data_IF_752626071885
#
_entry.id   IF_752626071885
#
_cell.length_a   1.000
_cell.length_b   1.000
_cell.length_c   1.000
_cell.angle_alpha   90.00
_cell.angle_beta   90.00
_cell.angle_gamma   90.00
#
_symmetry.space_group_name_H-M   'P 1'
#
loop_
_entity.id
_entity.type
_entity.pdbx_description
1 polymer ?
#
# COMPACT_ATOMS: atom_id res chain seq x y z
N UNK A 1 23.35 -16.68 -21.25
CA UNK A 1 23.05 -17.08 -19.86
C UNK A 1 22.20 -15.76 -18.89
N UNK A 2 22.72 -14.59 -18.91
CA UNK A 2 21.71 -13.62 -18.40
C UNK A 2 20.54 -13.43 -19.02
N UNK A 3 20.66 -13.53 -20.83
CA UNK A 3 19.63 -13.25 -21.24
C UNK A 3 18.19 -14.76 -20.56
N UNK A 4 18.73 -15.62 -20.21
CA UNK A 4 18.13 -17.10 -19.79
C UNK A 4 17.45 -16.74 -18.43
N UNK A 5 18.04 -16.19 -17.64
CA UNK A 5 17.83 -15.52 -16.17
C UNK A 5 17.13 -14.50 -16.48
N UNK A 6 17.12 -13.34 -17.32
CA UNK A 6 16.25 -12.33 -17.38
C UNK A 6 15.03 -12.63 -18.07
N UNK A 7 14.68 -13.25 -19.39
CA UNK A 7 13.83 -14.11 -19.62
C UNK A 7 13.02 -14.57 -18.70
N UNK A 8 13.71 -15.83 -17.75
CA UNK A 8 12.71 -16.42 -16.45
C UNK A 8 12.19 -15.21 -15.75
N UNK A 9 12.65 -14.17 -15.00
CA UNK A 9 12.21 -13.38 -13.90
C UNK A 9 11.02 -12.68 -14.56
N UNK A 10 11.26 -12.11 -16.02
CA UNK A 10 9.88 -11.46 -16.68
C UNK A 10 9.28 -12.41 -16.84
N UNK A 11 9.09 -13.92 -16.84
CA UNK A 11 8.15 -14.73 -17.28
C UNK A 11 7.38 -14.88 -15.89
N UNK A 12 8.19 -14.54 -14.55
CA UNK A 12 7.47 -15.05 -13.30
C UNK A 12 7.77 -13.79 -12.43
N UNK A 13 7.62 -12.88 -12.71
CA UNK A 13 7.61 -11.72 -12.60
C UNK A 13 6.95 -10.88 -11.13
N UNK A 14 5.98 -12.08 -11.00
CA UNK A 14 5.20 -12.04 -9.65
C UNK A 14 5.71 -12.84 -8.42
N UNK A 15 6.37 -14.41 -8.94
CA UNK A 15 6.86 -14.93 -7.90
C UNK A 15 8.65 -13.99 -7.79
N UNK A 16 9.26 -13.27 -8.55
CA UNK A 16 9.95 -12.60 -8.44
C UNK A 16 9.73 -11.41 -7.38
N UNK A 17 8.68 -10.59 -6.95
CA UNK A 17 8.11 -9.87 -6.60
C UNK A 17 7.89 -10.57 -5.15
N UNK A 18 7.18 -11.20 -4.91
CA UNK A 18 7.10 -11.96 -4.01
C UNK A 18 8.26 -12.75 -2.81
N UNK A 19 9.57 -12.94 -3.56
CA UNK A 19 10.57 -13.33 -3.61
C UNK A 19 11.25 -12.05 -2.57
N UNK A 20 11.62 -10.74 -4.05
CA UNK A 20 11.82 -9.28 -3.34
C UNK A 20 10.97 -8.90 -2.00
N UNK A 21 9.75 -8.69 -1.72
CA UNK A 21 9.21 -8.11 -0.78
C UNK A 21 9.93 -9.19 0.75
N UNK A 22 9.67 -10.38 0.51
CA UNK A 22 9.51 -11.81 1.77
C UNK A 22 10.84 -11.46 1.87
N UNK A 23 11.60 -11.30 1.39
CA UNK A 23 13.33 -11.03 2.04
C UNK A 23 13.63 -9.51 2.57
N UNK A 24 12.91 -9.05 1.73
CA UNK A 24 12.95 -7.09 2.82
C UNK A 24 12.24 -7.11 3.82
N UNK A 25 11.44 -7.94 4.13
CA UNK A 25 10.19 -8.26 5.29
C UNK A 25 11.23 -8.77 6.52
N UNK A 26 12.01 -9.94 5.75
CA UNK A 26 12.96 -10.63 6.49
C UNK A 26 14.27 -10.14 7.08
N UNK A 27 14.92 -9.33 6.28
CA UNK A 27 15.85 -8.25 6.41
C UNK A 27 15.57 -7.04 7.09
N UNK A 28 13.90 -6.80 7.45
CA UNK A 28 13.48 -6.01 8.19
C UNK A 28 13.23 -6.08 9.67
N UNK A 29 12.88 -7.33 9.76
CA UNK A 29 12.71 -7.61 11.16
C UNK A 29 13.77 -8.57 12.10
N UNK A 30 15.06 -8.95 11.13
CA UNK A 30 16.71 -9.03 11.49
C UNK A 30 17.22 -7.59 12.23
N UNK A 31 16.80 -6.53 11.14
CA UNK A 31 17.23 -5.47 11.92
C UNK A 31 16.66 -5.09 12.71
N UNK A 32 15.09 -4.88 12.97
CA UNK A 32 14.60 -4.67 14.18
C UNK A 32 15.19 -5.41 15.29
N UNK A 33 15.36 -6.45 15.53
CA UNK A 33 15.61 -7.31 17.10
C UNK A 33 17.27 -6.86 17.00
N UNK A 34 17.57 -6.72 15.82
CA UNK A 34 19.52 -6.60 15.96
C UNK A 34 19.95 -4.93 16.28
N UNK A 35 19.58 -4.21 15.82
CA UNK A 35 19.82 -2.56 16.19
C UNK A 35 18.73 -1.71 16.97
N UNK A 36 17.51 -2.08 17.18
CA UNK A 36 16.59 -1.44 17.66
C UNK A 36 16.26 -2.21 18.95
N UNK A 37 16.89 -3.45 18.98
CA UNK A 37 16.02 -4.66 20.72
C UNK A 37 14.74 -4.63 20.50
N UNK A 38 13.88 -4.75 19.28
CA UNK A 38 12.63 -4.75 18.90
C UNK A 38 12.04 -3.27 19.65
N UNK A 39 12.40 -2.50 19.43
CA UNK A 39 11.71 -1.23 19.96
C UNK A 39 10.69 -0.65 18.50
N UNK A 40 11.34 -1.11 17.45
CA UNK A 40 10.51 -0.30 15.84
C UNK A 40 10.06 -1.35 15.10
N UNK A 41 8.69 -1.32 14.70
CA UNK A 41 8.26 -2.44 13.62
C UNK A 41 9.15 -2.71 12.78
N UNK A 42 9.40 -4.28 12.58
CA UNK A 42 9.81 -4.48 11.13
C UNK A 42 9.08 -4.03 9.65
N UNK A 43 8.03 -3.94 10.09
CA UNK A 43 7.19 -3.38 9.17
C UNK A 43 7.79 -1.81 8.99
N UNK A 44 8.17 -0.75 9.75
CA UNK A 44 8.26 0.40 9.57
C UNK A 44 9.40 0.65 8.94
N UNK A 45 10.60 -0.27 9.29
CA UNK A 45 11.82 -0.68 8.19
C UNK A 45 11.59 -0.69 7.13
N UNK A 46 10.42 -2.07 6.91
CA UNK A 46 10.51 -2.50 5.37
C UNK A 46 9.91 -1.37 4.69
N UNK A 47 8.70 -0.42 5.54
CA UNK A 47 8.09 0.95 4.37
C UNK A 47 9.45 1.96 4.16
N UNK A 48 10.29 2.05 4.90
CA UNK A 48 11.65 3.25 4.48
C UNK A 48 12.00 2.32 3.94
N UNK A 49 12.24 0.89 3.72
CA UNK A 49 13.69 0.47 2.88
C UNK A 49 12.70 0.11 1.25
N UNK A 50 11.49 0.47 1.07
CA UNK A 50 10.40 0.49 0.08
C UNK A 50 10.32 1.76 -0.59
N UNK A 51 10.19 2.72 0.58
CA UNK A 51 10.04 4.25 0.07
C UNK A 51 11.62 4.50 -0.80
N UNK A 52 12.67 3.78 0.08
CA UNK A 52 14.55 4.21 -0.74
C UNK A 52 14.79 3.46 -1.81
N UNK A 53 14.06 2.43 -1.79
CA UNK A 53 13.75 1.74 -3.21
C UNK A 53 12.70 2.43 -4.23
N UNK A 54 11.94 2.66 -3.57
CA UNK A 54 10.63 3.32 -4.80
C UNK A 54 11.82 4.43 -5.28
N UNK A 55 12.60 5.49 -4.33
CA UNK A 55 12.85 6.83 -5.11
C UNK A 55 14.40 6.30 -5.74
N UNK A 56 15.18 5.36 -5.51
CA UNK A 56 16.29 5.11 -6.29
C UNK A 56 15.76 4.28 -7.69
N UNK A 57 15.07 3.93 -7.53
CA UNK A 57 14.21 2.98 -9.06
C UNK A 57 13.73 4.06 -10.13
N UNK A 58 12.92 5.35 -9.62
CA UNK A 58 12.68 6.09 -10.07
C UNK A 58 13.61 7.61 -10.71
N UNK A 59 14.72 7.48 -10.35
CA UNK A 59 16.23 7.90 -10.27
C UNK A 59 16.75 7.46 -11.24
N UNK A 60 16.83 6.17 -11.53
CA UNK A 60 17.48 5.23 -12.26
C UNK A 60 16.99 5.25 -13.86
N UNK A 61 15.52 4.94 -13.65
CA UNK A 61 14.82 4.40 -14.89
C UNK A 61 13.95 5.92 -15.23
N UNK A 62 14.02 6.98 -14.75
CA UNK A 62 13.41 8.36 -15.01
C UNK A 62 12.00 7.88 -15.13
N UNK A 63 11.67 7.05 -14.51
CA UNK A 63 10.10 6.85 -14.42
C UNK A 63 9.36 7.65 -13.01
N UNK A 64 7.89 7.14 -13.45
CA UNK A 64 7.21 7.75 -12.38
C UNK A 64 6.85 6.70 -11.40
N UNK A 65 7.08 5.22 -11.66
CA UNK A 65 6.49 4.29 -10.77
C UNK A 65 7.53 3.74 -10.16
N UNK A 66 9.04 4.26 -9.92
CA UNK A 66 9.65 4.19 -8.63
C UNK A 66 10.38 2.26 -8.99
N UNK A 67 10.07 1.47 -8.17
CA UNK A 67 10.83 0.41 -8.66
C UNK A 67 10.39 -0.42 -9.66
N UNK A 68 8.82 -0.49 -9.51
CA UNK A 68 8.03 -0.97 -10.93
C UNK A 68 8.46 -1.13 -12.19
N UNK A 69 8.89 0.54 -12.70
CA UNK A 69 9.49 0.65 -13.76
C UNK A 69 11.09 -0.33 -13.98
N UNK A 70 11.34 -0.55 -13.35
CA UNK A 70 12.68 -1.53 -14.15
C UNK A 70 12.51 -3.21 -14.35
N UNK A 71 12.26 -3.81 -15.15
CA UNK A 71 11.51 -4.52 -15.96
C UNK A 71 11.66 -5.85 -15.30
N UNK A 72 12.73 -6.21 -14.96
CA UNK A 72 12.62 -7.45 -13.78
C UNK A 72 11.88 -7.41 -12.55
N UNK A 73 11.63 -6.25 -12.47
CA UNK A 73 11.00 -5.98 -11.04
C UNK A 73 9.21 -5.45 -11.23
N UNK A 74 8.95 -5.65 -12.43
CA UNK A 74 7.15 -4.56 -13.02
C UNK A 74 6.51 -5.83 -12.47
N UNK A 75 6.58 -6.43 -11.96
CA UNK A 75 5.77 -7.73 -10.83
C UNK A 75 5.08 -7.19 -9.18
N UNK A 76 6.26 -6.38 -8.86
CA UNK A 76 6.01 -5.45 -7.76
C UNK A 76 4.81 -4.26 -8.06
N UNK A 77 4.99 -3.47 -8.82
CA UNK A 77 3.85 -2.75 -9.46
C UNK A 77 2.61 -3.50 -9.37
N UNK A 78 2.46 -4.33 -10.33
CA UNK A 78 1.04 -5.71 -10.28
C UNK A 78 0.61 -6.36 -9.37
N UNK A 79 2.21 -6.57 -7.74
CA UNK A 79 1.60 -6.79 -6.48
C UNK A 79 1.11 -5.80 -5.23
N UNK A 80 1.78 -4.62 -5.70
CA UNK A 80 1.47 -3.86 -4.60
C UNK A 80 0.14 -2.73 -5.26
N UNK A 81 -0.34 -2.72 -6.74
CA UNK A 81 -1.40 -2.12 -6.92
C UNK A 81 -2.58 -2.81 -6.80
N UNK A 82 -3.43 -3.53 -7.67
CA UNK A 82 -4.60 -3.79 -7.54
C UNK A 82 -4.84 -5.39 -7.18
N UNK A 83 -4.08 -5.98 -7.58
CA UNK A 83 -4.01 -7.35 -6.74
C UNK A 83 -4.20 -7.01 -5.37
N UNK A 84 -2.97 -6.23 -4.79
CA UNK A 84 -2.97 -6.22 -2.80
C UNK A 84 -4.13 -5.81 -2.93
N UNK A 85 -4.70 -4.67 -3.10
CA UNK A 85 -5.83 -4.18 -2.69
C UNK A 85 -7.38 -5.23 -3.27
N UNK A 86 -7.28 -5.56 -4.31
CA UNK A 86 -8.27 -6.80 -3.84
C UNK A 86 -8.26 -7.96 -3.30
N UNK A 87 -7.14 -8.49 -2.82
CA UNK A 87 -6.87 -9.71 -1.78
C UNK A 87 -7.17 -8.72 -0.89
N UNK A 88 -6.74 -7.91 0.25
CA UNK A 88 -6.90 -6.72 1.58
C UNK A 88 -8.58 -6.88 1.14
N UNK A 89 -9.31 -6.52 0.41
CA UNK A 89 -10.75 -6.14 0.65
C UNK A 89 -11.49 -7.69 0.61
N UNK A 90 -10.81 -8.78 -0.18
CA UNK A 90 -10.94 -9.82 0.37
C UNK A 90 -10.70 -10.84 1.64
N UNK A 91 -10.38 -10.71 1.83
CA UNK A 91 -9.22 -11.25 3.49
C UNK A 91 -10.29 -10.37 4.10
N UNK A 92 -10.30 -9.36 4.41
CA UNK A 92 -11.19 -8.56 5.25
C UNK A 92 -12.34 -9.10 5.78
N UNK A 93 -13.13 -9.28 4.70
CA UNK A 93 -14.28 -9.65 3.98
C UNK A 93 -14.54 -11.05 4.83
N UNK A 94 -13.66 -12.05 3.96
CA UNK A 94 -13.45 -13.55 5.15
C UNK A 94 -13.18 -13.44 6.50
N UNK A 95 -12.60 -12.54 7.06
CA UNK A 95 -12.08 -11.96 8.45
C UNK A 95 -13.20 -11.81 9.46
N UNK A 96 -14.52 -11.72 8.82
CA UNK A 96 -16.08 -10.78 9.60
C UNK A 96 -16.23 -12.05 10.16
N UNK A 97 -16.75 -11.56 11.45
CA UNK A 97 -17.41 -12.50 12.05
C UNK A 97 -19.27 -12.24 12.74
N UNK A 98 -19.82 -12.80 11.37
CA UNK A 98 -21.55 -11.98 11.25
C UNK A 98 -21.88 -12.03 12.92
N UNK A 99 -22.31 -12.94 14.02
CA UNK A 99 -22.59 -12.56 14.98
C UNK A 99 -21.87 -11.64 15.71
N UNK A 100 -20.89 -11.21 15.33
CA UNK A 100 -20.23 -9.51 16.20
C UNK A 100 -20.47 -8.39 15.59
N UNK A 101 -21.09 -8.59 14.45
CA UNK A 101 -21.68 -7.25 13.51
C UNK A 101 -23.07 -6.80 13.76
N UNK A 102 -23.70 -8.25 14.13
CA UNK A 102 -25.23 -8.38 14.84
C UNK A 102 -25.03 -7.69 16.49
N UNK A 103 -24.19 -8.18 17.00
CA UNK A 103 -24.15 -7.82 18.31
C UNK A 103 -24.11 -5.97 18.25
N UNK A 104 -22.91 -5.62 17.51
CA UNK A 104 -22.17 -4.19 17.25
C UNK A 104 -23.72 -3.41 17.20
N UNK A 105 -24.67 -3.98 16.42
CA UNK A 105 -26.11 -3.27 16.15
C UNK A 105 -26.05 -1.75 15.44
N UNK A 106 -27.02 -1.14 15.95
CA UNK A 106 -27.23 0.18 15.26
C UNK A 106 -25.92 1.06 15.82
N UNK A 107 -25.19 1.23 17.03
CA UNK A 107 -24.31 1.84 17.06
C UNK A 107 -23.12 1.55 16.52
N UNK A 108 -22.66 0.39 15.86
CA UNK A 108 -21.77 -0.48 14.90
C UNK A 108 -21.82 0.61 13.79
N UNK A 109 -23.46 0.17 13.08
CA UNK A 109 -23.60 1.08 11.78
C UNK A 109 -23.22 2.64 11.95
N UNK A 110 -23.26 2.89 13.08
CA UNK A 110 -23.38 4.83 13.10
C UNK A 110 -21.64 5.08 12.78
N UNK A 111 -21.25 4.14 13.59
CA UNK A 111 -19.87 4.11 13.95
C UNK A 111 -19.10 4.16 12.72
N UNK A 112 -19.21 3.49 12.06
CA UNK A 112 -18.81 3.12 10.21
C UNK A 112 -18.78 4.63 9.45
N UNK A 113 -20.15 4.92 9.21
CA UNK A 113 -20.72 6.03 8.69
C UNK A 113 -19.76 7.76 9.57
N UNK A 114 -19.74 7.49 10.48
CA UNK A 114 -19.37 8.64 11.42
C UNK A 114 -18.00 8.61 11.31
N UNK A 115 -17.08 7.76 11.71
CA UNK A 115 -15.84 6.98 11.12
C UNK A 115 -14.93 7.44 9.70
N UNK A 116 -15.79 7.38 8.93
CA UNK A 116 -15.82 7.39 7.11
C UNK A 116 -15.95 9.01 7.52
N UNK A 117 -16.57 9.33 7.63
CA UNK A 117 -17.51 11.33 7.27
C UNK A 117 -15.99 11.78 8.31
N UNK A 118 -15.75 11.45 9.38
CA UNK A 118 -14.82 12.23 9.92
C UNK A 118 -13.44 11.75 9.09
N UNK A 119 -13.04 10.19 9.22
CA UNK A 119 -11.52 10.85 8.80
C UNK A 119 -11.28 11.17 7.33
N UNK A 120 -13.05 10.82 6.08
CA UNK A 120 -12.30 12.01 4.90
C UNK A 120 -12.42 13.40 4.97
N UNK A 121 -13.17 13.74 6.00
CA UNK A 121 -12.77 15.51 6.24
C UNK A 121 -11.99 16.09 6.66
N UNK A 122 -11.26 15.23 7.64
CA UNK A 122 -9.78 15.49 8.51
C UNK A 122 -9.37 15.67 7.65
N UNK A 123 -8.98 14.31 6.62
CA UNK A 123 -8.05 14.04 5.92
C UNK A 123 -7.50 15.06 4.46
N UNK A 124 -8.84 15.65 4.11
CA UNK A 124 -9.14 16.43 2.95
C UNK A 124 -8.74 17.84 3.56
N UNK A 125 -9.28 18.57 4.65
CA UNK A 125 -9.13 19.70 5.20
C UNK A 125 -7.63 19.96 5.66
N UNK A 126 -6.71 18.67 5.61
CA UNK A 126 -5.25 18.36 5.94
C UNK A 126 -4.65 18.66 4.38
N UNK A 127 -5.43 18.08 3.65
CA UNK A 127 -4.26 17.92 1.96
C UNK A 127 -4.81 20.11 2.01
N UNK A 128 -5.97 20.16 2.13
CA UNK A 128 -5.68 21.83 1.84
C UNK A 128 -5.05 22.65 2.58
N UNK A 129 -5.15 22.38 3.62
CA UNK A 129 -4.41 23.20 4.38
C UNK A 129 -2.27 23.20 3.93
N UNK A 130 -2.17 22.09 3.49
CA UNK A 130 -1.14 21.72 2.97
C UNK A 130 -1.09 22.18 1.59
N UNK A 131 -2.23 22.65 0.97
CA UNK A 131 -1.59 23.70 0.00
C UNK A 131 -2.49 23.22 -1.82
N UNK A 132 -2.87 21.41 -1.63
CA UNK A 132 -3.96 20.96 -2.33
C UNK A 132 -5.08 21.49 -2.64
N UNK A 133 -4.98 22.39 -3.92
CA UNK A 133 -6.42 22.74 -5.01
C UNK A 133 -7.17 21.75 -5.68
N UNK A 134 -6.37 20.95 -5.94
CA UNK A 134 -7.02 20.13 -7.06
C UNK A 134 -8.07 19.21 -6.49
N UNK A 135 -9.28 18.93 -6.80
CA UNK A 135 -10.47 18.23 -6.25
C UNK A 135 -10.15 16.77 -6.13
N UNK A 136 -9.18 16.12 -7.01
CA UNK A 136 -8.61 14.90 -7.67
C UNK A 136 -8.55 14.71 -6.20
N UNK A 137 -6.66 15.18 -6.05
CA UNK A 137 -6.07 15.14 -5.12
C UNK A 137 -6.42 15.15 -3.55
N UNK A 138 -7.40 16.56 -3.39
CA UNK A 138 -7.78 16.43 -2.40
C UNK A 138 -8.62 14.88 -1.82
N UNK A 139 -9.29 14.26 -3.06
CA UNK A 139 -10.23 13.50 -2.42
C UNK A 139 -9.65 12.15 -2.35
N UNK A 140 -8.37 12.01 -3.12
CA UNK A 140 -7.71 10.59 -2.94
C UNK A 140 -6.89 10.93 -1.51
N UNK A 141 -6.60 11.98 -1.14
CA UNK A 141 -5.53 12.29 0.05
C UNK A 141 -7.15 11.89 1.23
N UNK A 142 -8.14 12.61 1.34
CA UNK A 142 -8.90 11.99 2.43
C UNK A 142 -9.12 10.61 1.98
N UNK A 143 -9.82 10.15 0.86
CA UNK A 143 -9.89 8.63 1.14
C UNK A 143 -8.83 7.75 1.24
N UNK A 144 -7.36 8.36 0.89
CA UNK A 144 -6.26 7.53 1.94
C UNK A 144 -6.69 7.75 3.54
N UNK A 145 -7.28 8.95 3.87
CA UNK A 145 -6.83 8.56 5.86
C UNK A 145 -8.23 8.04 6.51
N UNK A 146 -9.46 7.73 5.16
CA UNK A 146 -10.19 6.78 5.81
C UNK A 146 -9.57 5.42 5.85
N UNK A 147 -8.99 4.99 4.73
CA UNK A 147 -7.98 3.52 5.41
C UNK A 147 -7.30 2.97 3.89
N UNK A 148 -6.23 2.00 4.16
CA UNK A 148 -4.82 2.40 3.23
C UNK A 148 -5.38 1.33 1.64
N UNK A 149 -6.76 0.78 1.75
CA UNK A 149 -7.56 0.28 0.85
C UNK A 149 -8.37 1.46 -0.27
N UNK A 150 -9.09 2.72 0.86
CA UNK A 150 -10.24 3.59 0.48
C UNK A 150 -9.39 4.46 -0.78
N UNK A 151 -8.11 5.04 -0.10
CA UNK A 151 -7.32 5.96 -1.34
C UNK A 151 -6.99 5.69 -2.29
N UNK A 152 -6.21 4.32 -2.49
CA UNK A 152 -6.11 3.46 -3.88
C UNK A 152 -7.07 3.33 -5.00
N UNK A 153 -8.43 2.42 -4.12
CA UNK A 153 -9.45 2.86 -4.48
C UNK A 153 -10.46 3.51 -5.44
N UNK A 154 -10.58 5.17 -4.66
CA UNK A 154 -10.92 6.06 -5.15
C UNK A 154 -10.35 7.03 -6.04
N UNK A 155 -8.80 7.29 -5.75
CA UNK A 155 -8.07 7.43 -6.91
C UNK A 155 -8.06 6.99 -7.99
N UNK A 156 -8.13 6.04 -8.50
CA UNK A 156 -8.31 5.09 -9.44
C UNK A 156 -9.85 5.00 -10.27
N UNK A 157 -10.63 4.78 -9.67
CA UNK A 157 -11.86 5.25 -9.90
C UNK A 157 -12.29 6.82 -10.53
N UNK A 158 -11.47 8.51 -9.82
CA UNK A 158 -11.52 9.60 -10.17
C UNK A 158 -10.60 9.54 -11.23
N UNK A 159 -9.52 8.94 -11.82
CA UNK A 159 -8.37 9.12 -12.59
C UNK A 159 -7.44 9.80 -11.80
N UNK A 160 -7.06 9.91 -10.71
CA UNK A 160 -5.58 9.81 -9.98
C UNK A 160 -4.10 9.36 -10.32
#
# INVERSE_FOLDING_TARGET
>A
MIDLIESVFIRNSLVVAFAVIGVTIWLSYLLADKLTAGRLHGSAIAIALGLLAAYWGGTVTGGSKGVADITLLGGIGLMGGGMLRDFAIVSTAFGVHLNELKKAGVAGVVSIFAGVIVSFIVGAAVAVAFGYTDPIAITTIGAGAVTYIVGPVTGEAIGA
#
